data_IF_036876456922
#
_entry.id   IF_036876456922
#
_cell.length_a   1.000
_cell.length_b   1.000
_cell.length_c   1.000
_cell.angle_alpha   90.00
_cell.angle_beta   90.00
_cell.angle_gamma   90.00
#
_symmetry.space_group_name_H-M   'P 1'
#
loop_
_entity.id
_entity.type
_entity.pdbx_description
1 polymer ?
#
# COMPACT_ATOMS: atom_id res chain seq x y z
N UNK A 1 63.83 6.10 -12.62
CA UNK A 1 62.77 5.51 -12.69
C UNK A 1 63.12 4.75 -10.97
N UNK A 2 62.45 4.94 -9.54
CA UNK A 2 62.84 4.47 -8.64
C UNK A 2 61.27 3.20 -8.26
N UNK A 3 62.07 2.02 -7.88
CA UNK A 3 60.74 1.08 -7.40
C UNK A 3 61.31 1.39 -6.19
N UNK A 4 60.05 1.73 -5.49
CA UNK A 4 60.30 1.32 -3.79
C UNK A 4 59.49 0.10 -3.82
N UNK A 5 60.29 -0.97 -3.88
CA UNK A 5 59.98 -2.37 -3.06
C UNK A 5 60.12 -2.04 -1.43
N UNK A 6 59.14 -1.92 -0.55
CA UNK A 6 59.02 -1.83 0.70
C UNK A 6 58.95 -3.48 1.13
N UNK A 7 59.91 -4.19 1.41
CA UNK A 7 59.73 -5.78 1.55
C UNK A 7 59.25 -5.45 2.73
N UNK A 8 59.28 -4.90 3.93
CA UNK A 8 59.02 -4.80 4.73
C UNK A 8 57.75 -3.98 5.35
N UNK A 9 56.58 -3.89 5.25
CA UNK A 9 55.34 -3.17 5.82
C UNK A 9 55.19 -2.76 7.59
N UNK A 10 55.83 -3.84 8.07
CA UNK A 10 55.66 -4.15 9.49
C UNK A 10 53.66 -4.97 9.60
N UNK A 11 53.26 -5.86 8.47
CA UNK A 11 52.12 -5.73 8.61
C UNK A 11 50.97 -5.28 8.13
N UNK A 12 51.54 -3.96 7.52
CA UNK A 12 50.74 -2.93 6.93
C UNK A 12 49.80 -3.47 5.50
N UNK A 13 50.58 -4.18 5.09
CA UNK A 13 49.74 -4.53 3.98
C UNK A 13 49.06 -6.03 4.25
N UNK A 14 48.97 -6.35 4.85
CA UNK A 14 48.64 -7.68 5.16
C UNK A 14 47.07 -7.48 6.14
N UNK A 15 47.10 -5.92 7.04
CA UNK A 15 46.09 -5.39 7.51
C UNK A 15 45.15 -4.41 6.75
N UNK A 16 46.19 -4.03 5.51
CA UNK A 16 45.06 -3.45 4.41
C UNK A 16 44.47 -4.44 3.32
N UNK A 17 44.75 -5.48 3.46
CA UNK A 17 44.33 -6.45 2.63
C UNK A 17 43.18 -7.28 3.47
N UNK A 18 42.78 -7.28 4.85
CA UNK A 18 42.36 -7.70 5.86
C UNK A 18 41.05 -6.35 6.26
N UNK A 19 41.24 -4.98 5.99
CA UNK A 19 40.42 -4.46 5.80
C UNK A 19 39.65 -4.21 4.55
N UNK A 20 39.85 -4.56 3.35
CA UNK A 20 39.60 -4.33 1.98
C UNK A 20 38.60 -5.98 1.67
N UNK A 21 38.88 -6.62 2.74
CA UNK A 21 38.32 -8.20 2.71
C UNK A 21 37.03 -8.02 4.02
N UNK A 22 37.23 -7.13 4.82
CA UNK A 22 36.03 -6.95 5.24
C UNK A 22 34.80 -5.97 5.02
N UNK A 23 35.65 -4.63 4.27
CA UNK A 23 34.67 -3.96 3.25
C UNK A 23 33.91 -4.48 2.72
N UNK A 24 34.36 -5.49 1.41
CA UNK A 24 33.72 -6.41 0.52
C UNK A 24 32.65 -6.96 1.42
N UNK A 25 33.07 -8.19 2.45
CA UNK A 25 32.16 -8.91 3.22
C UNK A 25 30.78 -7.64 3.57
N UNK A 26 31.29 -6.47 4.31
CA UNK A 26 30.32 -5.57 4.35
C UNK A 26 29.44 -4.71 3.22
N UNK A 27 29.50 -5.17 2.00
CA UNK A 27 28.94 -4.42 0.92
C UNK A 27 28.19 -5.37 0.45
N UNK A 28 28.33 -6.99 0.58
CA UNK A 28 28.08 -7.79 0.09
C UNK A 28 26.94 -7.86 1.19
N UNK A 29 26.80 -7.69 2.34
CA UNK A 29 25.94 -8.03 2.86
C UNK A 29 24.91 -6.74 3.10
N UNK A 30 25.32 -5.85 2.83
CA UNK A 30 24.16 -4.32 2.60
C UNK A 30 23.46 -4.77 1.71
N UNK A 31 24.08 -5.39 0.61
CA UNK A 31 22.91 -5.53 -1.25
C UNK A 31 22.32 -6.78 -0.81
N UNK A 32 22.50 -7.84 -0.15
CA UNK A 32 21.69 -8.92 0.63
C UNK A 32 20.42 -8.10 1.29
N UNK A 33 20.92 -7.04 2.37
CA UNK A 33 19.64 -6.67 3.06
C UNK A 33 18.77 -5.67 2.28
N UNK A 34 18.91 -4.95 1.49
CA UNK A 34 18.76 -4.16 0.54
C UNK A 34 17.61 -4.94 -0.34
N UNK A 35 18.08 -6.15 -1.14
CA UNK A 35 17.15 -6.95 -1.78
C UNK A 35 15.83 -7.57 -1.15
N UNK A 36 16.58 -7.99 -0.06
CA UNK A 36 15.46 -8.76 1.18
C UNK A 36 14.40 -7.39 1.76
N UNK A 37 14.75 -6.17 2.15
CA UNK A 37 14.05 -4.79 1.94
C UNK A 37 12.97 -4.53 1.02
N UNK A 38 13.38 -4.45 -0.06
CA UNK A 38 12.65 -4.50 -1.74
C UNK A 38 12.14 -5.25 -1.69
N UNK A 39 12.00 -6.65 -1.65
CA UNK A 39 11.30 -7.64 -1.57
C UNK A 39 9.79 -7.48 -0.56
N UNK A 40 10.09 -6.96 0.70
CA UNK A 40 9.65 -7.10 1.72
C UNK A 40 8.48 -5.87 1.28
N UNK A 41 9.04 -4.52 1.14
CA UNK A 41 8.40 -3.33 0.95
C UNK A 41 7.34 -3.77 -0.36
N UNK A 42 7.42 -4.19 -1.39
CA UNK A 42 6.91 -4.85 -2.51
C UNK A 42 5.47 -5.22 -2.10
N UNK A 43 6.14 -6.63 -1.26
CA UNK A 43 4.96 -7.54 -0.64
C UNK A 43 4.28 -6.84 0.20
N UNK A 44 4.12 -5.86 1.25
CA UNK A 44 3.67 -5.06 1.89
C UNK A 44 2.54 -4.33 0.96
N UNK A 45 3.05 -3.53 0.06
CA UNK A 45 2.38 -2.50 -0.67
C UNK A 45 1.14 -3.41 -1.32
N UNK A 46 1.88 -4.62 -1.93
CA UNK A 46 0.99 -5.28 -3.11
C UNK A 46 -0.19 -6.07 -1.81
N UNK A 47 -0.16 -6.35 -0.64
CA UNK A 47 -1.15 -6.61 0.02
C UNK A 47 -2.35 -5.85 0.77
N UNK A 48 -1.35 -4.53 0.60
CA UNK A 48 -2.14 -3.59 0.99
C UNK A 48 -3.43 -3.17 -0.18
N UNK A 49 -2.94 -3.20 -1.37
CA UNK A 49 -3.45 -2.70 -2.46
C UNK A 49 -4.79 -3.70 -2.47
N UNK A 50 -4.18 -5.12 -2.51
CA UNK A 50 -5.31 -6.20 -2.26
C UNK A 50 -6.61 -6.12 -1.53
N UNK A 51 -6.39 -5.89 0.01
CA UNK A 51 -6.56 -5.58 0.90
C UNK A 51 -7.97 -4.26 0.69
N UNK A 52 -7.50 -3.60 0.27
CA UNK A 52 -8.61 -2.35 -0.37
C UNK A 52 -9.61 -2.23 -1.92
N UNK A 53 -9.19 -3.03 -2.19
CA UNK A 53 -9.59 -3.69 -3.58
C UNK A 53 -11.18 -4.30 -3.05
N UNK A 54 -10.51 -5.83 -2.05
CA UNK A 54 -11.65 -6.39 -1.33
C UNK A 54 -12.85 -5.71 -0.34
N UNK A 55 -12.12 -4.44 0.58
CA UNK A 55 -12.34 -4.16 1.25
C UNK A 55 -13.72 -2.70 0.52
N UNK A 56 -13.07 -2.49 -1.12
CA UNK A 56 -14.34 -1.80 -1.82
C UNK A 56 -15.08 -2.28 -2.19
N UNK A 57 -14.84 -3.72 -2.71
CA UNK A 57 -16.23 -4.63 -3.16
C UNK A 57 -17.18 -4.85 -1.82
N UNK A 58 -16.54 -5.12 -0.67
CA UNK A 58 -17.31 -4.99 0.71
C UNK A 58 -18.59 -4.07 0.88
N UNK A 59 -17.38 -2.90 1.15
CA UNK A 59 -18.27 -1.21 0.97
C UNK A 59 -19.57 -1.34 -0.21
N UNK A 60 -18.80 -1.65 -1.23
CA UNK A 60 -19.96 -1.91 -2.79
C UNK A 60 -21.39 -2.63 -2.13
N UNK A 61 -21.01 -3.32 -1.69
CA UNK A 61 -22.37 -4.59 -1.39
C UNK A 61 -23.44 -3.84 -0.18
N UNK A 62 -22.54 -3.38 0.61
CA UNK A 62 -22.88 -2.53 1.89
C UNK A 62 -23.95 -1.55 1.72
N UNK A 63 -23.27 -0.60 0.53
CA UNK A 63 -24.02 0.28 -0.15
C UNK A 63 -25.70 0.00 -0.74
N UNK A 64 -25.24 -1.14 -1.76
CA UNK A 64 -26.38 -1.75 -2.17
C UNK A 64 -27.55 -1.82 -1.11
N UNK A 65 -27.03 -2.57 -0.10
CA UNK A 65 -27.61 -3.11 1.04
C UNK A 65 -28.47 -2.25 1.75
N UNK A 66 -27.99 -1.07 1.61
CA UNK A 66 -28.33 0.30 2.14
C UNK A 66 -29.63 0.82 1.87
N UNK A 67 -29.30 0.82 0.10
CA UNK A 67 -30.01 1.56 -0.70
C UNK A 67 -31.20 0.86 -0.92
N UNK A 68 -31.20 -0.80 -1.18
CA UNK A 68 -32.54 -1.28 -0.57
C UNK A 68 -33.18 -1.19 0.77
N UNK A 69 -32.61 -1.08 1.49
CA UNK A 69 -33.78 -0.80 2.78
C UNK A 69 -33.89 0.92 3.08
N UNK A 70 -33.22 1.44 2.40
CA UNK A 70 -33.79 3.41 2.29
C UNK A 70 -35.20 2.93 1.53
N UNK A 71 -34.77 2.51 0.26
CA UNK A 71 -36.04 2.32 -0.75
C UNK A 71 -37.50 1.63 0.19
N UNK A 72 -36.93 0.57 0.84
CA UNK A 72 -37.95 0.00 1.59
C UNK A 72 -38.83 0.64 3.03
N UNK A 73 -37.97 1.65 3.59
CA UNK A 73 -38.49 2.04 4.85
C UNK A 73 -39.49 3.23 3.74
N UNK A 74 -38.40 3.88 3.06
CA UNK A 74 -39.43 4.92 2.34
C UNK A 74 -40.68 4.54 1.84
N UNK A 75 -40.76 3.39 1.00
CA UNK A 75 -42.15 2.89 0.86
C UNK A 75 -43.30 2.56 1.96
N UNK A 76 -42.72 2.20 2.98
CA UNK A 76 -43.38 1.85 3.99
C UNK A 76 -43.76 3.28 4.73
N UNK A 77 -42.97 4.25 4.62
CA UNK A 77 -43.68 5.86 5.67
C UNK A 77 -44.51 6.39 4.69
N UNK A 78 -44.50 6.49 2.77
CA UNK A 78 -45.36 6.94 2.20
C UNK A 78 -46.71 6.34 2.78
N UNK A 79 -46.61 5.29 2.82
CA UNK A 79 -47.72 4.17 3.17
C UNK A 79 -48.31 4.70 4.93
N UNK A 80 -47.61 4.93 5.14
CA UNK A 80 -48.00 5.25 7.02
C UNK A 80 -47.70 3.58 7.94
N UNK A 81 -46.84 3.21 7.39
CA UNK A 81 -46.15 1.90 8.24
C UNK A 81 -45.05 2.34 8.56
N UNK A 82 -44.75 3.10 8.54
CA UNK A 82 -43.24 3.74 9.31
C UNK A 82 -43.42 4.92 9.78
N UNK A 83 -42.73 5.68 10.83
CA UNK A 83 -42.65 6.69 11.21
C UNK A 83 -41.44 7.34 10.48
N UNK A 84 -41.43 8.70 10.70
CA UNK A 84 -40.27 9.30 10.31
C UNK A 84 -38.96 9.09 11.43
N UNK A 85 -38.60 8.85 11.93
CA UNK A 85 -37.75 8.46 12.72
C UNK A 85 -37.17 7.53 11.62
N UNK A 86 -37.48 6.30 11.66
CA UNK A 86 -37.12 5.00 10.57
C UNK A 86 -37.05 5.64 9.58
N UNK A 87 -37.13 6.72 8.68
CA UNK A 87 -36.96 6.81 8.08
C UNK A 87 -35.71 7.53 7.21
N UNK A 88 -35.79 8.59 8.53
CA UNK A 88 -34.03 9.34 8.80
C UNK A 88 -33.05 8.08 9.05
N UNK A 89 -33.27 7.56 9.95
CA UNK A 89 -32.08 6.30 10.07
C UNK A 89 -31.68 5.81 9.46
N UNK A 90 -32.90 5.59 8.22
CA UNK A 90 -32.88 4.34 7.18
C UNK A 90 -31.89 5.84 6.12
N UNK A 91 -31.71 6.93 5.58
CA UNK A 91 -31.30 7.59 5.27
C UNK A 91 -29.94 7.77 5.97
N UNK A 92 -29.73 8.65 7.06
CA UNK A 92 -28.15 8.28 7.64
C UNK A 92 -27.41 6.76 7.22
N UNK A 93 -28.18 5.75 7.50
CA UNK A 93 -27.21 4.43 7.69
C UNK A 93 -27.37 4.59 5.78
N UNK A 94 -27.98 4.91 4.97
CA UNK A 94 -27.48 5.31 3.48
C UNK A 94 -26.32 6.19 2.89
N UNK A 95 -26.26 7.43 4.40
CA UNK A 95 -25.33 7.96 3.52
C UNK A 95 -23.67 7.38 4.32
N UNK A 96 -24.14 7.44 5.73
CA UNK A 96 -22.40 6.81 6.07
C UNK A 96 -21.95 5.64 5.12
N UNK A 97 -22.95 4.64 4.16
CA UNK A 97 -22.51 3.36 3.40
C UNK A 97 -21.61 4.40 2.21
N UNK A 98 -22.42 5.52 1.67
CA UNK A 98 -22.05 5.93 0.89
C UNK A 98 -20.37 6.65 0.88
N UNK A 99 -20.61 7.11 2.30
CA UNK A 99 -19.02 7.91 2.56
C UNK A 99 -18.25 6.78 2.87
N UNK A 100 -18.21 5.13 3.42
CA UNK A 100 -17.41 4.41 3.40
C UNK A 100 -17.19 3.60 2.53
N UNK A 101 -17.60 3.41 1.32
CA UNK A 101 -18.08 3.26 -0.07
C UNK A 101 -16.60 4.47 -0.95
N UNK A 102 -17.29 5.62 -0.70
CA UNK A 102 -16.45 6.84 -1.43
C UNK A 102 -14.91 6.58 -0.68
N UNK A 103 -14.39 6.73 0.33
CA UNK A 103 -13.27 6.18 1.36
C UNK A 103 -12.42 5.19 0.35
N UNK A 104 -13.30 3.76 0.47
CA UNK A 104 -12.57 2.44 0.30
C UNK A 104 -12.30 2.79 -1.43
N UNK A 105 -12.87 3.08 -2.20
CA UNK A 105 -12.74 3.79 -3.68
C UNK A 105 -11.31 4.25 -3.51
N UNK A 106 -11.16 5.70 -2.91
CA UNK A 106 -9.97 6.75 -2.54
C UNK A 106 -8.87 5.94 -2.42
N UNK A 107 -9.05 4.75 -1.07
CA UNK A 107 -7.92 4.44 -0.61
C UNK A 107 -7.40 3.06 -1.61
N UNK A 108 -8.63 2.36 -2.54
CA UNK A 108 -7.92 1.62 -3.62
C UNK A 108 -6.68 2.37 -4.80
N UNK A 109 -7.22 3.36 -5.23
CA UNK A 109 -6.86 4.12 -6.26
C UNK A 109 -5.49 4.70 -5.33
N UNK A 110 -5.39 5.42 -3.89
CA UNK A 110 -3.96 5.31 -3.20
C UNK A 110 -3.05 4.12 -3.50
N UNK A 111 -3.53 2.91 -3.37
CA UNK A 111 -2.98 1.98 -2.99
C UNK A 111 -1.85 1.06 -3.94
N UNK A 112 -3.30 1.66 -5.36
CA UNK A 112 -2.57 1.36 -6.55
C UNK A 112 -1.07 2.00 -7.09
N UNK A 113 -1.18 3.08 -6.90
CA UNK A 113 -0.44 4.18 -6.90
C UNK A 113 0.74 3.80 -6.37
N UNK A 114 0.51 3.43 -5.29
CA UNK A 114 1.63 2.80 -4.15
C UNK A 114 2.46 1.45 -4.76
N UNK A 115 1.40 0.78 -5.08
CA UNK A 115 2.13 -0.41 -5.85
C UNK A 115 3.03 -0.54 -7.58
N UNK A 116 2.67 1.06 -7.83
CA UNK A 116 3.22 1.15 -9.38
C UNK A 116 4.06 1.66 -8.57
N UNK A 117 4.59 2.66 -7.56
CA UNK A 117 5.45 3.39 -7.73
C UNK A 117 6.92 2.45 -7.27
N UNK A 118 6.66 1.26 -6.42
CA UNK A 118 7.94 0.23 -5.71
C UNK A 118 7.80 -0.84 -6.87
N UNK A 119 6.92 -0.97 -7.98
CA UNK A 119 7.09 -1.98 -8.82
C UNK A 119 7.88 -1.00 -9.94
N UNK A 120 8.65 0.36 -9.92
CA UNK A 120 9.47 1.08 -10.57
C UNK A 120 8.19 1.88 -12.01
N UNK A 121 7.08 1.42 -11.81
CA UNK A 121 6.29 1.83 -12.82
C UNK A 121 5.98 2.84 -13.42
N UNK A 122 6.27 4.01 -14.48
CA UNK A 122 5.84 5.54 -14.61
C UNK A 122 4.60 5.86 -14.44
N UNK A 123 4.40 6.71 -13.93
CA UNK A 123 2.67 7.45 -13.77
C UNK A 123 3.04 8.56 -14.45
N UNK A 124 2.05 7.60 -15.73
CA UNK A 124 1.62 8.66 -16.60
C UNK A 124 -0.42 8.73 -17.00
N UNK A 125 -0.75 9.37 -16.33
CA UNK A 125 -2.23 9.49 -16.97
C UNK A 125 -2.03 9.93 -18.43
N UNK A 126 -2.32 8.55 -19.20
CA UNK A 126 -2.87 9.37 -20.64
C UNK A 126 -4.27 9.76 -20.93
N UNK A 127 -4.05 11.06 -20.54
CA UNK A 127 -5.19 12.04 -21.09
C UNK A 127 -4.81 12.23 -22.35
N UNK A 128 -6.00 11.16 -23.37
CA UNK A 128 -6.42 11.80 -24.76
C UNK A 128 -7.65 11.67 -24.36
#
# INVERSE_FOLDING_TARGET
>A
LGLDLSLFTGGANLARVTQAKKNLQAVEAKEEKLRQDIILEVTQVYLSFKESRERTELTQKSLEQAELNQAFVEGKYINGLANIVELVDADITLANAKISNAQAEYDLQVNYLKLLKVAGMPFYKRSM
#
